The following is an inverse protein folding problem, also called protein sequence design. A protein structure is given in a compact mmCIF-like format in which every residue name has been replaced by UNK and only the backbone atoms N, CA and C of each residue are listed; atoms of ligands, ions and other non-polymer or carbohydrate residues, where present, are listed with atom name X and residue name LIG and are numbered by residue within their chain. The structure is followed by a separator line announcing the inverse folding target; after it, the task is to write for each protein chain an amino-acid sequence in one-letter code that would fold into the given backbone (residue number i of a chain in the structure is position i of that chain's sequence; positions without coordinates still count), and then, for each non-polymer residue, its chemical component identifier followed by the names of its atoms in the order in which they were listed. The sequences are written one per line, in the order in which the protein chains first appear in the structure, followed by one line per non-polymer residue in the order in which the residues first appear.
data_IF_111951503282
#
_entry.id   IF_111951503282
#
_cell.length_a   1.000
_cell.length_b   1.000
_cell.length_c   1.000
_cell.angle_alpha   90.00
_cell.angle_beta   90.00
_cell.angle_gamma   90.00
#
_symmetry.space_group_name_H-M   'P 1'
#
loop_
_entity.id
_entity.type
_entity.pdbx_description
1 polymer ?
2 non-polymer ?
3 non-polymer ?
4 non-polymer ?
#
# COMPACT_ATOMS: atom_id res chain seq x y z
N UNK A 1 14.60 -14.91 0.57
CA UNK A 1 15.68 -15.19 1.56
C UNK A 1 17.05 -14.86 0.95
N UNK A 2 17.54 -13.65 1.23
CA UNK A 2 18.84 -13.17 0.75
C UNK A 2 19.50 -12.36 1.87
N UNK A 3 20.79 -12.63 2.16
CA UNK A 3 21.55 -11.94 3.20
C UNK A 3 21.68 -10.42 3.04
N UNK A 4 20.62 -9.77 2.55
CA UNK A 4 20.65 -8.32 2.34
C UNK A 4 20.29 -7.54 3.61
N UNK A 5 21.21 -6.70 4.09
CA UNK A 5 20.98 -5.92 5.30
C UNK A 5 20.03 -4.75 5.12
N UNK A 6 18.89 -4.99 4.49
CA UNK A 6 17.92 -3.93 4.26
C UNK A 6 16.51 -4.29 4.71
N UNK A 7 15.71 -3.26 5.01
CA UNK A 7 14.32 -3.45 5.41
C UNK A 7 13.60 -3.70 4.10
N UNK A 8 12.96 -4.86 3.96
CA UNK A 8 12.26 -5.17 2.72
C UNK A 8 10.79 -5.43 2.99
N UNK A 9 9.96 -5.24 1.97
CA UNK A 9 8.53 -5.49 2.11
C UNK A 9 7.82 -5.27 0.79
N UNK A 10 6.76 -6.03 0.57
CA UNK A 10 5.95 -5.88 -0.63
C UNK A 10 4.81 -4.98 -0.23
N UNK A 11 4.28 -4.22 -1.19
CA UNK A 11 3.18 -3.31 -0.94
C UNK A 11 2.12 -3.50 -2.04
N UNK A 12 1.04 -4.19 -1.70
CA UNK A 12 -0.07 -4.44 -2.62
C UNK A 12 -1.26 -3.60 -2.21
N UNK A 13 -2.21 -3.46 -3.12
CA UNK A 13 -3.39 -2.71 -2.82
C UNK A 13 -4.49 -3.22 -3.71
N UNK A 14 -5.72 -3.07 -3.26
CA UNK A 14 -6.88 -3.45 -4.05
C UNK A 14 -7.00 -4.89 -4.51
N UNK A 15 -6.80 -5.85 -3.61
CA UNK A 15 -6.93 -7.28 -3.94
C UNK A 15 -8.21 -7.87 -3.31
N UNK A 16 -8.62 -9.05 -3.76
CA UNK A 16 -9.81 -9.67 -3.19
C UNK A 16 -11.08 -9.58 -4.03
N UNK A 17 -11.44 -10.65 -4.72
CA UNK A 17 -12.61 -10.63 -5.58
C UNK A 17 -14.00 -10.99 -5.05
N UNK A 18 -14.22 -10.89 -3.73
CA UNK A 18 -15.56 -11.17 -3.19
C UNK A 18 -16.44 -9.95 -3.43
N UNK A 19 -17.77 -10.10 -3.29
CA UNK A 19 -18.47 -11.34 -2.90
C UNK A 19 -18.40 -12.42 -3.96
N UNK A 20 -19.35 -13.34 -3.88
CA UNK A 20 -19.46 -14.46 -4.82
C UNK A 20 -18.45 -15.57 -4.56
N UNK A 21 -18.40 -16.52 -5.48
CA UNK A 21 -17.48 -17.65 -5.37
C UNK A 21 -16.59 -17.69 -6.59
N UNK A 22 -15.26 -17.77 -6.38
CA UNK A 22 -14.64 -17.81 -5.04
C UNK A 22 -14.46 -16.40 -4.47
N UNK A 23 -13.38 -16.18 -3.74
CA UNK A 23 -13.10 -14.86 -3.19
C UNK A 23 -11.97 -14.26 -4.01
N UNK A 24 -11.57 -14.98 -5.05
CA UNK A 24 -10.48 -14.52 -5.89
C UNK A 24 -10.79 -14.40 -7.37
N UNK A 25 -9.91 -13.67 -8.05
CA UNK A 25 -9.97 -13.42 -9.48
C UNK A 25 -8.68 -14.00 -10.07
N UNK A 26 -8.70 -14.30 -11.37
CA UNK A 26 -7.50 -14.85 -12.01
C UNK A 26 -6.29 -14.06 -11.55
N UNK A 27 -6.48 -12.74 -11.49
CA UNK A 27 -5.44 -11.80 -11.12
C UNK A 27 -4.98 -11.86 -9.67
N UNK A 28 -5.90 -11.91 -8.72
CA UNK A 28 -5.44 -11.95 -7.34
C UNK A 28 -4.53 -13.17 -7.20
N UNK A 29 -5.03 -14.31 -7.67
CA UNK A 29 -4.27 -15.55 -7.65
C UNK A 29 -2.86 -15.32 -8.22
N UNK A 30 -2.79 -14.72 -9.41
CA UNK A 30 -1.51 -14.44 -10.08
C UNK A 30 -0.57 -13.64 -9.19
N UNK A 31 -1.07 -12.56 -8.61
CA UNK A 31 -0.23 -11.74 -7.73
C UNK A 31 0.19 -12.51 -6.49
N UNK A 32 -0.72 -13.34 -5.99
CA UNK A 32 -0.45 -14.16 -4.80
C UNK A 32 0.75 -15.06 -5.10
N UNK A 33 0.71 -15.72 -6.26
CA UNK A 33 1.78 -16.62 -6.67
C UNK A 33 3.11 -15.87 -6.86
N UNK A 34 3.06 -14.68 -7.46
CA UNK A 34 4.28 -13.91 -7.69
C UNK A 34 4.82 -13.26 -6.43
N UNK A 35 3.93 -12.76 -5.58
CA UNK A 35 4.35 -12.13 -4.33
C UNK A 35 4.99 -13.21 -3.47
N UNK A 36 4.59 -14.45 -3.69
CA UNK A 36 5.14 -15.58 -2.94
C UNK A 36 6.55 -15.89 -3.45
N UNK A 37 6.72 -15.90 -4.77
CA UNK A 37 8.04 -16.20 -5.32
C UNK A 37 9.01 -15.07 -5.06
N UNK A 38 8.56 -13.85 -5.33
CA UNK A 38 9.36 -12.66 -5.13
C UNK A 38 10.00 -12.66 -3.74
N UNK A 39 9.24 -13.10 -2.74
CA UNK A 39 9.74 -13.15 -1.37
C UNK A 39 10.61 -14.40 -1.07
N UNK A 40 10.56 -15.41 -1.94
CA UNK A 40 11.39 -16.60 -1.74
C UNK A 40 12.80 -16.18 -2.14
N UNK A 41 12.87 -15.50 -3.26
CA UNK A 41 14.11 -15.01 -3.83
C UNK A 41 14.69 -13.82 -3.05
N UNK A 42 14.00 -12.68 -3.07
CA UNK A 42 14.49 -11.49 -2.36
C UNK A 42 14.27 -11.52 -0.84
N UNK A 43 13.18 -12.15 -0.40
CA UNK A 43 12.87 -12.19 1.02
C UNK A 43 12.12 -10.93 1.37
N UNK A 44 11.20 -11.00 2.32
CA UNK A 44 10.43 -9.82 2.72
C UNK A 44 10.16 -9.80 4.22
N UNK A 45 10.33 -8.65 4.86
CA UNK A 45 10.08 -8.51 6.30
C UNK A 45 8.58 -8.53 6.56
N UNK A 46 7.85 -7.75 5.78
CA UNK A 46 6.40 -7.70 5.94
C UNK A 46 5.70 -7.36 4.65
N UNK A 47 4.38 -7.24 4.73
CA UNK A 47 3.59 -6.92 3.57
C UNK A 47 2.50 -5.93 4.00
N UNK A 48 2.34 -4.82 3.28
CA UNK A 48 1.29 -3.89 3.64
C UNK A 48 0.25 -3.86 2.54
N UNK A 49 -1.00 -4.03 2.95
CA UNK A 49 -2.14 -4.00 2.07
C UNK A 49 -2.51 -2.51 1.99
N UNK A 50 -2.64 -1.99 0.78
CA UNK A 50 -2.96 -0.58 0.64
C UNK A 50 -4.45 -0.26 0.52
N UNK A 51 -5.31 -1.25 0.78
CA UNK A 51 -6.73 -0.94 0.72
C UNK A 51 -7.61 -1.78 -0.19
N UNK A 52 -8.91 -1.73 0.06
CA UNK A 52 -9.86 -2.51 -0.72
C UNK A 52 -9.50 -4.00 -0.49
N UNK A 53 -9.42 -4.37 0.79
CA UNK A 53 -9.08 -5.73 1.24
C UNK A 53 -10.05 -6.87 0.85
N UNK A 54 -11.34 -6.58 0.80
CA UNK A 54 -12.37 -7.56 0.39
C UNK A 54 -13.28 -6.68 -0.43
N UNK A 55 -13.02 -6.69 -1.72
CA UNK A 55 -13.63 -5.77 -2.68
C UNK A 55 -14.97 -5.12 -2.77
N UNK A 56 -16.11 -5.76 -2.54
CA UNK A 56 -17.30 -4.91 -2.72
C UNK A 56 -17.84 -4.31 -1.44
N UNK A 57 -17.86 -5.10 -0.38
CA UNK A 57 -18.26 -4.62 0.93
C UNK A 57 -17.35 -5.46 1.79
N UNK A 58 -16.47 -4.79 2.51
CA UNK A 58 -15.50 -5.51 3.33
C UNK A 58 -15.77 -6.12 4.68
N UNK A 59 -16.30 -7.34 4.71
CA UNK A 59 -16.52 -8.06 5.97
C UNK A 59 -17.69 -7.72 6.92
N UNK A 60 -18.55 -8.72 7.14
CA UNK A 60 -19.72 -8.63 8.04
C UNK A 60 -19.27 -8.84 9.48
N UNK A 61 -19.26 -10.11 9.86
CA UNK A 61 -18.85 -10.53 11.19
C UNK A 61 -17.45 -10.05 11.50
N UNK A 62 -17.34 -9.50 12.69
CA UNK A 62 -16.11 -9.00 13.24
C UNK A 62 -15.19 -10.18 13.38
N UNK A 63 -14.27 -10.36 12.45
CA UNK A 63 -13.32 -11.46 12.52
C UNK A 63 -13.88 -12.76 11.94
N UNK A 64 -15.13 -13.06 12.29
CA UNK A 64 -15.75 -14.30 11.85
C UNK A 64 -16.18 -14.35 10.39
N UNK A 65 -16.26 -13.19 9.75
CA UNK A 65 -16.66 -13.15 8.35
C UNK A 65 -15.81 -14.15 7.58
N UNK A 66 -16.47 -15.03 6.81
CA UNK A 66 -15.76 -16.06 6.04
C UNK A 66 -14.77 -15.55 4.98
N UNK A 67 -14.92 -14.30 4.56
CA UNK A 67 -14.00 -13.76 3.55
C UNK A 67 -12.59 -13.54 4.11
N UNK A 68 -12.50 -13.25 5.41
CA UNK A 68 -11.21 -13.04 6.05
C UNK A 68 -10.39 -14.31 5.78
N UNK A 69 -11.11 -15.40 5.54
CA UNK A 69 -10.47 -16.68 5.30
C UNK A 69 -10.04 -16.93 3.87
N UNK A 70 -10.91 -16.64 2.90
CA UNK A 70 -10.50 -16.88 1.52
C UNK A 70 -9.32 -15.98 1.08
N UNK A 71 -8.91 -15.03 1.94
CA UNK A 71 -7.73 -14.19 1.68
C UNK A 71 -6.56 -15.03 2.19
N UNK A 72 -6.77 -15.59 3.38
CA UNK A 72 -5.81 -16.46 4.06
C UNK A 72 -5.49 -17.62 3.12
N UNK A 73 -6.52 -18.09 2.42
CA UNK A 73 -6.41 -19.19 1.47
C UNK A 73 -5.79 -18.81 0.13
N UNK A 74 -5.99 -17.56 -0.29
CA UNK A 74 -5.42 -17.08 -1.56
C UNK A 74 -3.90 -16.90 -1.40
N UNK A 75 -3.51 -16.26 -0.30
CA UNK A 75 -2.11 -16.03 0.01
C UNK A 75 -1.61 -17.19 0.87
N UNK A 76 -1.81 -18.38 0.35
CA UNK A 76 -1.41 -19.62 0.98
C UNK A 76 -0.30 -20.23 0.14
N UNK A 77 0.92 -20.18 0.66
CA UNK A 77 2.10 -20.71 -0.03
C UNK A 77 3.22 -20.64 1.00
N UNK A 78 3.85 -21.77 1.28
CA UNK A 78 4.92 -21.84 2.28
C UNK A 78 5.85 -20.63 2.32
N UNK A 79 6.02 -19.93 1.20
CA UNK A 79 6.89 -18.77 1.15
C UNK A 79 6.34 -17.63 2.01
N UNK A 80 5.04 -17.35 1.86
CA UNK A 80 4.38 -16.30 2.63
C UNK A 80 3.82 -16.88 3.93
N UNK A 81 3.87 -18.20 4.05
CA UNK A 81 3.38 -18.93 5.22
C UNK A 81 3.70 -18.29 6.58
N UNK A 82 4.62 -17.34 6.62
CA UNK A 82 4.96 -16.72 7.90
C UNK A 82 5.37 -15.25 7.83
N UNK A 83 4.92 -14.54 6.80
CA UNK A 83 5.26 -13.13 6.61
C UNK A 83 4.21 -12.17 7.16
N UNK A 84 4.59 -11.32 8.13
CA UNK A 84 3.70 -10.32 8.74
C UNK A 84 2.99 -9.45 7.71
N UNK A 85 1.74 -9.08 7.98
CA UNK A 85 0.97 -8.23 7.09
C UNK A 85 0.49 -7.02 7.88
N UNK A 86 0.66 -5.83 7.31
CA UNK A 86 0.19 -4.60 7.92
C UNK A 86 -0.91 -4.10 6.99
N UNK A 87 -2.13 -4.08 7.50
CA UNK A 87 -3.30 -3.71 6.70
C UNK A 87 -3.78 -2.27 6.82
N UNK A 88 -4.48 -1.82 5.78
CA UNK A 88 -5.04 -0.48 5.69
C UNK A 88 -6.50 -0.55 5.28
N UNK A 89 -7.24 0.47 5.70
CA UNK A 89 -8.64 0.58 5.37
C UNK A 89 -8.81 1.22 3.98
N UNK A 90 -9.50 0.52 3.09
CA UNK A 90 -9.75 1.07 1.76
C UNK A 90 -11.15 1.66 1.79
N UNK A 91 -11.68 2.09 0.64
CA UNK A 91 -13.05 2.64 0.63
C UNK A 91 -14.09 1.53 0.70
N UNK A 92 -13.84 0.43 0.01
CA UNK A 92 -14.77 -0.70 0.04
C UNK A 92 -14.82 -1.38 1.39
N UNK A 93 -13.72 -1.30 2.14
CA UNK A 93 -13.67 -1.90 3.46
C UNK A 93 -14.50 -1.05 4.43
N UNK A 94 -14.81 0.19 4.03
CA UNK A 94 -15.60 1.07 4.87
C UNK A 94 -17.10 0.95 4.53
N UNK A 95 -17.42 0.04 3.62
CA UNK A 95 -18.80 -0.21 3.25
C UNK A 95 -19.22 -1.41 4.11
N UNK A 96 -18.25 -1.93 4.85
CA UNK A 96 -18.46 -3.06 5.74
C UNK A 96 -17.96 -2.70 7.14
N UNK A 97 -17.82 -3.71 8.00
CA UNK A 97 -17.35 -3.50 9.37
C UNK A 97 -15.84 -3.44 9.37
N UNK A 98 -15.30 -2.24 9.56
CA UNK A 98 -13.85 -2.04 9.59
C UNK A 98 -13.27 -2.55 10.92
N UNK A 99 -13.99 -2.28 12.00
CA UNK A 99 -13.58 -2.70 13.33
C UNK A 99 -13.38 -4.20 13.27
N UNK A 100 -14.06 -4.84 12.32
CA UNK A 100 -13.98 -6.28 12.11
C UNK A 100 -12.58 -6.68 11.67
N UNK A 101 -12.08 -6.02 10.63
CA UNK A 101 -10.75 -6.33 10.13
C UNK A 101 -9.71 -5.95 11.17
N UNK A 102 -10.00 -4.94 11.99
CA UNK A 102 -9.06 -4.53 13.03
C UNK A 102 -8.94 -5.66 14.06
N UNK A 103 -10.09 -6.12 14.55
CA UNK A 103 -10.13 -7.18 15.54
C UNK A 103 -9.60 -8.50 14.98
N UNK A 104 -9.73 -8.68 13.67
CA UNK A 104 -9.28 -9.90 13.02
C UNK A 104 -7.82 -10.20 13.29
N UNK A 105 -7.10 -9.17 13.71
CA UNK A 105 -5.68 -9.30 14.01
C UNK A 105 -5.48 -10.05 15.32
N UNK A 106 -6.57 -10.58 15.86
CA UNK A 106 -6.54 -11.35 17.10
C UNK A 106 -6.77 -12.82 16.76
N UNK A 107 -7.37 -13.07 15.59
CA UNK A 107 -7.64 -14.42 15.11
C UNK A 107 -6.48 -14.90 14.23
N UNK A 108 -5.78 -13.96 13.59
CA UNK A 108 -4.65 -14.28 12.72
C UNK A 108 -3.39 -13.56 13.19
N UNK A 109 -2.31 -14.34 13.38
CA UNK A 109 -1.07 -13.75 13.83
C UNK A 109 -0.45 -12.88 12.74
N UNK A 110 -0.53 -13.33 11.49
CA UNK A 110 0.05 -12.56 10.40
C UNK A 110 -0.73 -11.30 10.06
N UNK A 111 -2.01 -11.29 10.38
CA UNK A 111 -2.82 -10.12 10.10
C UNK A 111 -2.67 -9.07 11.21
N UNK A 112 -2.11 -7.93 10.85
CA UNK A 112 -1.90 -6.82 11.77
C UNK A 112 -2.73 -5.62 11.35
N UNK A 113 -3.61 -5.18 12.24
CA UNK A 113 -4.47 -4.04 11.96
C UNK A 113 -5.00 -3.57 13.31
N UNK A 114 -4.16 -2.86 14.05
CA UNK A 114 -4.44 -2.31 15.40
C UNK A 114 -5.51 -1.20 15.44
N UNK A 115 -5.42 -0.25 14.52
CA UNK A 115 -6.33 0.87 14.44
C UNK A 115 -6.56 1.22 12.97
N UNK A 116 -7.57 2.06 12.67
CA UNK A 116 -7.81 2.43 11.26
C UNK A 116 -6.53 3.10 10.71
N UNK A 117 -5.86 3.82 11.59
CA UNK A 117 -4.61 4.48 11.26
C UNK A 117 -3.71 4.29 12.47
N UNK A 118 -2.41 4.05 12.21
CA UNK A 118 -1.45 3.80 13.27
C UNK A 118 -0.03 4.06 12.83
N UNK A 119 0.91 3.94 13.77
CA UNK A 119 2.32 4.15 13.49
C UNK A 119 3.07 2.84 13.61
N UNK A 120 3.92 2.57 12.63
CA UNK A 120 4.75 1.38 12.60
C UNK A 120 6.19 1.89 12.73
N UNK A 121 7.08 1.07 13.28
CA UNK A 121 8.47 1.52 13.43
C UNK A 121 9.45 0.37 13.23
N UNK A 122 10.19 0.43 12.15
CA UNK A 122 11.15 -0.62 11.85
C UNK A 122 12.60 -0.13 11.94
N UNK A 123 13.53 -1.03 11.64
CA UNK A 123 14.94 -0.70 11.71
C UNK A 123 15.75 -1.55 10.72
N UNK A 124 16.67 -0.92 10.00
CA UNK A 124 17.49 -1.63 9.03
C UNK A 124 18.54 -2.44 9.81
N UNK A 125 18.89 -3.63 9.32
CA UNK A 125 19.89 -4.47 9.98
C UNK A 125 21.21 -3.73 10.23
N UNK A 126 21.31 -2.52 9.69
CA UNK A 126 22.50 -1.68 9.87
C UNK A 126 22.20 -0.66 10.95
N UNK A 127 21.61 -1.16 12.03
CA UNK A 127 21.22 -0.39 13.21
C UNK A 127 20.71 1.03 13.01
N UNK A 128 21.51 2.01 13.46
CA UNK A 128 21.17 3.43 13.38
C UNK A 128 20.02 3.80 12.44
N UNK A 129 20.07 3.30 11.20
CA UNK A 129 19.03 3.59 10.21
C UNK A 129 17.67 2.99 10.57
N UNK A 130 16.79 3.83 11.08
CA UNK A 130 15.45 3.42 11.47
C UNK A 130 14.42 4.08 10.57
N UNK A 131 13.32 3.36 10.35
CA UNK A 131 12.26 3.86 9.50
C UNK A 131 10.94 3.94 10.26
N UNK A 132 10.15 4.96 9.93
CA UNK A 132 8.83 5.14 10.55
C UNK A 132 7.80 5.05 9.42
N UNK A 133 6.73 4.32 9.67
CA UNK A 133 5.66 4.15 8.69
C UNK A 133 4.36 4.62 9.32
N UNK A 134 3.65 5.53 8.66
CA UNK A 134 2.38 6.04 9.18
C UNK A 134 1.23 5.55 8.32
N UNK A 135 0.51 4.56 8.82
CA UNK A 135 -0.65 4.01 8.13
C UNK A 135 -1.87 4.87 8.47
N UNK A 136 -2.50 5.47 7.47
CA UNK A 136 -3.64 6.33 7.71
C UNK A 136 -4.92 5.78 7.12
N UNK A 137 -6.04 6.34 7.56
CA UNK A 137 -7.33 5.95 7.04
C UNK A 137 -7.81 7.12 6.19
N UNK A 138 -7.78 6.96 4.88
CA UNK A 138 -8.18 8.05 3.99
C UNK A 138 -9.68 8.31 3.96
N UNK A 139 -10.50 7.27 4.08
CA UNK A 139 -11.93 7.53 4.07
C UNK A 139 -12.28 8.41 5.28
N UNK A 140 -11.61 8.15 6.39
CA UNK A 140 -11.83 8.92 7.63
C UNK A 140 -11.17 10.31 7.59
N UNK A 141 -10.20 10.46 6.71
CA UNK A 141 -9.46 11.71 6.59
C UNK A 141 -10.07 12.63 5.51
N UNK A 142 -10.79 12.02 4.57
CA UNK A 142 -11.43 12.72 3.45
C UNK A 142 -12.93 12.46 3.30
N UNK A 143 -13.28 12.15 2.05
CA UNK A 143 -14.65 11.86 1.66
C UNK A 143 -14.88 11.80 0.14
N UNK A 144 -14.04 12.47 -0.66
CA UNK A 144 -14.19 12.49 -2.13
C UNK A 144 -14.17 11.08 -2.74
N UNK A 145 -14.76 10.93 -3.92
CA UNK A 145 -14.80 9.61 -4.57
C UNK A 145 -14.69 9.67 -6.11
N UNK A 161 -14.62 11.29 9.49
CA UNK A 161 -14.60 11.48 10.96
C UNK A 161 -13.18 11.27 11.52
N UNK A 162 -12.29 12.18 11.20
CA UNK A 162 -10.91 12.10 11.67
C UNK A 162 -10.19 13.43 11.54
N UNK A 163 -10.65 14.42 12.31
CA UNK A 163 -10.01 15.74 12.30
C UNK A 163 -8.86 15.67 13.30
N UNK A 164 -8.85 14.62 14.12
CA UNK A 164 -7.80 14.42 15.09
C UNK A 164 -6.74 13.53 14.42
N UNK A 165 -7.14 12.78 13.39
CA UNK A 165 -6.18 11.93 12.69
C UNK A 165 -5.20 12.86 11.98
N UNK A 166 -5.75 13.83 11.26
CA UNK A 166 -4.93 14.80 10.54
C UNK A 166 -4.10 15.60 11.55
N UNK A 167 -4.66 15.81 12.73
CA UNK A 167 -3.96 16.55 13.78
C UNK A 167 -2.94 15.64 14.46
N UNK A 168 -3.20 14.33 14.41
CA UNK A 168 -2.32 13.33 14.99
C UNK A 168 -1.06 13.20 14.15
N UNK A 169 -1.24 13.07 12.84
CA UNK A 169 -0.14 12.93 11.89
C UNK A 169 0.78 14.14 11.96
N UNK A 170 0.21 15.32 12.23
CA UNK A 170 0.98 16.56 12.35
C UNK A 170 2.01 16.40 13.45
N UNK A 171 1.53 16.21 14.68
CA UNK A 171 2.40 16.04 15.83
C UNK A 171 3.40 14.91 15.58
N UNK A 172 2.89 13.77 15.13
CA UNK A 172 3.71 12.60 14.81
C UNK A 172 4.92 12.94 13.95
N UNK A 173 4.61 13.42 12.74
CA UNK A 173 5.62 13.79 11.74
C UNK A 173 6.54 14.90 12.23
N UNK A 174 5.99 15.78 13.05
CA UNK A 174 6.77 16.89 13.59
C UNK A 174 7.63 16.42 14.76
N UNK A 175 7.28 15.26 15.33
CA UNK A 175 8.02 14.72 16.46
C UNK A 175 8.88 13.51 16.11
N UNK A 176 8.61 12.89 14.96
CA UNK A 176 9.38 11.73 14.53
C UNK A 176 10.83 12.11 14.27
N UNK A 177 11.76 11.23 14.67
CA UNK A 177 13.17 11.49 14.48
C UNK A 177 13.85 10.37 13.71
N UNK A 178 13.06 9.41 13.22
CA UNK A 178 13.61 8.29 12.46
C UNK A 178 14.41 8.82 11.27
N UNK A 179 15.14 7.93 10.61
CA UNK A 179 15.94 8.32 9.46
C UNK A 179 15.11 8.39 8.20
N UNK A 180 14.05 7.59 8.15
CA UNK A 180 13.14 7.59 7.02
C UNK A 180 11.72 7.73 7.56
N UNK A 181 10.83 8.27 6.73
CA UNK A 181 9.45 8.42 7.13
C UNK A 181 8.57 8.18 5.92
N UNK A 182 7.78 7.12 5.96
CA UNK A 182 6.88 6.79 4.87
C UNK A 182 5.46 7.01 5.39
N UNK A 183 4.55 7.31 4.46
CA UNK A 183 3.15 7.53 4.78
C UNK A 183 2.35 6.80 3.70
N UNK A 184 1.33 6.06 4.13
CA UNK A 184 0.47 5.32 3.21
C UNK A 184 -1.00 5.53 3.60
N UNK A 185 -1.87 5.33 2.62
CA UNK A 185 -3.30 5.50 2.82
C UNK A 185 -3.93 4.84 1.60
N UNK A 186 -5.25 4.87 1.47
CA UNK A 186 -5.84 4.20 0.31
C UNK A 186 -6.08 5.11 -0.87
N UNK A 187 -6.51 6.33 -0.60
CA UNK A 187 -6.78 7.29 -1.67
C UNK A 187 -5.49 7.91 -2.14
N UNK A 188 -5.41 8.23 -3.45
CA UNK A 188 -4.21 8.85 -4.04
C UNK A 188 -4.15 10.35 -3.76
N UNK A 189 -2.94 10.91 -3.71
CA UNK A 189 -2.81 12.35 -3.59
C UNK A 189 -2.72 12.69 -5.07
N UNK A 190 -1.66 12.16 -5.70
CA UNK A 190 -1.41 12.32 -7.13
C UNK A 190 -1.69 10.99 -7.84
N UNK A 191 -2.36 11.05 -8.99
CA UNK A 191 -2.67 9.86 -9.80
C UNK A 191 -3.36 10.28 -11.06
N UNK A 192 -2.93 9.75 -12.18
CA UNK A 192 -3.49 10.09 -13.49
C UNK A 192 -4.64 9.15 -13.89
N UNK A 193 -4.79 8.04 -13.18
CA UNK A 193 -5.79 7.03 -13.50
C UNK A 193 -7.26 7.45 -13.36
N UNK A 194 -8.16 6.47 -13.36
CA UNK A 194 -9.60 6.71 -13.27
C UNK A 194 -10.09 7.64 -12.16
N UNK A 195 -9.69 7.39 -10.93
CA UNK A 195 -10.12 8.25 -9.83
C UNK A 195 -9.38 9.58 -9.85
N UNK A 196 -8.07 9.52 -9.99
CA UNK A 196 -7.28 10.73 -10.03
C UNK A 196 -6.95 11.32 -8.67
N UNK A 197 -6.27 12.48 -8.66
CA UNK A 197 -5.92 13.14 -7.39
C UNK A 197 -7.16 13.27 -6.52
N UNK A 198 -6.96 13.20 -5.21
CA UNK A 198 -8.09 13.36 -4.32
C UNK A 198 -7.92 14.74 -3.70
N UNK A 199 -8.86 15.62 -4.02
CA UNK A 199 -8.82 17.01 -3.56
C UNK A 199 -8.42 17.25 -2.11
N UNK A 200 -9.10 16.60 -1.17
CA UNK A 200 -8.80 16.76 0.26
C UNK A 200 -7.38 16.34 0.65
N UNK A 201 -6.83 15.30 0.01
CA UNK A 201 -5.47 14.87 0.34
C UNK A 201 -4.47 15.85 -0.22
N UNK A 202 -4.68 16.27 -1.46
CA UNK A 202 -3.81 17.25 -2.11
C UNK A 202 -3.77 18.53 -1.28
N UNK A 203 -4.86 18.83 -0.60
CA UNK A 203 -4.96 20.03 0.21
C UNK A 203 -4.48 19.87 1.65
N UNK A 204 -4.90 18.78 2.30
CA UNK A 204 -4.54 18.54 3.70
C UNK A 204 -3.32 17.66 3.99
N UNK A 205 -3.06 16.67 3.14
CA UNK A 205 -1.93 15.80 3.37
C UNK A 205 -0.65 16.27 2.65
N UNK A 206 -0.72 16.40 1.32
CA UNK A 206 0.43 16.80 0.49
C UNK A 206 1.33 17.84 1.14
N UNK A 207 0.75 18.87 1.75
CA UNK A 207 1.60 19.89 2.38
C UNK A 207 2.43 19.36 3.54
N UNK A 208 1.96 18.29 4.19
CA UNK A 208 2.63 17.71 5.35
C UNK A 208 3.83 16.81 5.05
N UNK A 209 3.93 16.32 3.81
CA UNK A 209 5.01 15.43 3.42
C UNK A 209 6.32 16.20 3.22
N UNK A 210 6.32 17.13 2.28
CA UNK A 210 7.51 17.94 2.02
C UNK A 210 7.83 18.81 3.23
N UNK A 211 6.79 19.14 3.99
CA UNK A 211 6.93 19.97 5.19
C UNK A 211 7.86 19.38 6.22
N UNK A 212 7.64 18.11 6.56
CA UNK A 212 8.46 17.43 7.56
C UNK A 212 9.37 16.38 6.94
N UNK A 213 9.54 16.46 5.62
CA UNK A 213 10.43 15.54 4.93
C UNK A 213 10.08 14.08 4.83
N UNK A 214 8.84 13.76 4.44
CA UNK A 214 8.41 12.39 4.26
C UNK A 214 9.08 11.90 2.99
N UNK A 215 9.65 10.72 3.01
CA UNK A 215 10.33 10.23 1.83
C UNK A 215 9.34 9.96 0.69
N UNK A 216 8.19 9.36 1.02
CA UNK A 216 7.24 9.06 -0.02
C UNK A 216 5.86 8.70 0.51
N UNK A 217 4.89 8.71 -0.40
CA UNK A 217 3.53 8.37 -0.07
C UNK A 217 3.03 7.22 -0.94
N UNK A 218 2.81 6.09 -0.29
CA UNK A 218 2.29 4.89 -0.96
C UNK A 218 0.76 4.87 -0.88
N UNK A 219 0.11 4.35 -1.90
CA UNK A 219 -1.35 4.29 -1.91
C UNK A 219 -1.81 3.36 -3.00
N UNK A 220 -3.12 3.14 -3.05
CA UNK A 220 -3.70 2.29 -4.08
C UNK A 220 -4.92 3.01 -4.63
N UNK A 221 -6.05 2.33 -4.61
CA UNK A 221 -7.33 2.89 -5.07
C UNK A 221 -7.50 2.92 -6.58
N UNK A 222 -6.50 3.42 -7.30
CA UNK A 222 -6.57 3.42 -8.76
C UNK A 222 -5.96 2.07 -9.16
N UNK A 223 -6.78 1.22 -9.78
CA UNK A 223 -6.35 -0.12 -10.18
C UNK A 223 -5.27 -0.16 -11.27
N UNK A 224 -4.05 0.14 -10.85
CA UNK A 224 -2.90 0.16 -11.74
C UNK A 224 -1.60 0.44 -10.98
N UNK A 225 -0.51 0.51 -11.75
CA UNK A 225 0.82 0.75 -11.19
C UNK A 225 1.42 2.06 -11.66
N UNK A 226 1.81 2.92 -10.73
CA UNK A 226 2.47 4.16 -11.10
C UNK A 226 3.37 4.77 -10.04
N UNK A 227 4.38 5.47 -10.52
CA UNK A 227 5.33 6.15 -9.65
C UNK A 227 5.36 7.59 -10.12
N UNK A 228 5.14 8.51 -9.17
CA UNK A 228 5.15 9.94 -9.46
C UNK A 228 6.19 10.52 -8.53
N UNK A 229 6.59 11.76 -8.79
CA UNK A 229 7.55 12.44 -7.92
C UNK A 229 7.48 13.95 -8.14
N UNK A 230 7.19 14.67 -7.07
CA UNK A 230 7.08 16.12 -7.12
C UNK A 230 8.44 16.80 -7.07
N UNK A 231 8.46 18.08 -7.41
CA UNK A 231 9.68 18.86 -7.44
C UNK A 231 10.33 19.02 -6.07
N UNK A 232 9.82 18.33 -5.07
CA UNK A 232 10.42 18.43 -3.74
C UNK A 232 11.19 17.16 -3.42
N UNK A 233 11.05 16.16 -4.27
CA UNK A 233 11.72 14.89 -4.06
C UNK A 233 10.87 13.86 -3.34
N UNK A 234 9.71 14.28 -2.85
CA UNK A 234 8.80 13.37 -2.18
C UNK A 234 8.33 12.49 -3.32
N UNK A 235 8.36 11.17 -3.12
CA UNK A 235 7.94 10.26 -4.17
C UNK A 235 6.49 9.86 -4.01
N UNK A 236 5.88 9.39 -5.09
CA UNK A 236 4.49 8.96 -5.01
C UNK A 236 4.32 7.57 -5.61
N UNK A 237 4.26 6.59 -4.72
CA UNK A 237 4.13 5.18 -5.07
C UNK A 237 2.67 4.72 -5.06
N UNK A 238 2.09 4.56 -6.24
CA UNK A 238 0.70 4.09 -6.36
C UNK A 238 0.74 2.67 -6.89
N UNK A 239 0.52 1.71 -5.99
CA UNK A 239 0.58 0.31 -6.36
C UNK A 239 -0.64 -0.52 -6.05
N UNK A 240 -1.82 -0.06 -6.45
CA UNK A 240 -3.02 -0.84 -6.18
C UNK A 240 -3.52 -1.66 -7.35
N UNK A 241 -2.80 -2.72 -7.72
CA UNK A 241 -3.27 -3.53 -8.83
C UNK A 241 -3.11 -5.00 -8.54
N UNK A 242 -3.66 -5.44 -7.41
CA UNK A 242 -3.55 -6.84 -7.04
C UNK A 242 -4.76 -7.68 -7.42
N UNK A 243 -5.84 -7.02 -7.84
CA UNK A 243 -7.06 -7.73 -8.19
C UNK A 243 -7.64 -7.20 -9.50
N UNK A 244 -7.57 -5.89 -9.67
CA UNK A 244 -8.09 -5.23 -10.87
C UNK A 244 -7.02 -4.47 -11.66
N UNK A 245 -7.34 -4.16 -12.91
CA UNK A 245 -6.42 -3.42 -13.77
C UNK A 245 -7.19 -2.41 -14.63
N UNK A 246 -6.96 -1.11 -14.40
CA UNK A 246 -7.64 -0.06 -15.15
C UNK A 246 -6.67 0.74 -16.02
N UNK A 247 -6.88 0.74 -17.35
CA UNK A 247 -6.08 1.43 -18.39
C UNK A 247 -6.31 2.93 -18.52
N UNK A 248 -7.22 3.45 -17.69
CA UNK A 248 -7.58 4.88 -17.70
C UNK A 248 -6.49 5.82 -17.22
N UNK A 249 -6.50 6.99 -17.84
CA UNK A 249 -5.58 8.07 -17.52
C UNK A 249 -6.36 9.38 -17.68
N UNK A 250 -7.67 9.30 -17.44
CA UNK A 250 -8.56 10.46 -17.53
C UNK A 250 -8.02 11.67 -16.76
N UNK A 251 -7.15 11.43 -15.79
CA UNK A 251 -6.62 12.50 -14.98
C UNK A 251 -5.17 12.91 -15.19
N UNK A 252 -4.65 12.61 -16.38
CA UNK A 252 -3.28 12.95 -16.73
C UNK A 252 -3.17 14.46 -16.55
N UNK A 253 -4.14 15.14 -17.12
CA UNK A 253 -4.25 16.58 -17.07
C UNK A 253 -4.30 17.14 -15.64
N UNK A 254 -4.86 16.39 -14.69
CA UNK A 254 -4.94 16.87 -13.30
C UNK A 254 -3.63 16.77 -12.51
N UNK A 255 -2.62 16.13 -13.08
CA UNK A 255 -1.33 15.96 -12.41
C UNK A 255 -0.30 16.90 -13.05
N UNK A 256 0.23 17.86 -12.27
CA UNK A 256 1.22 18.83 -12.76
C UNK A 256 2.43 18.21 -13.45
N UNK A 257 2.48 18.40 -14.77
CA UNK A 257 3.53 17.86 -15.63
C UNK A 257 4.92 17.67 -15.03
N UNK A 258 5.45 16.46 -15.20
CA UNK A 258 6.76 16.15 -14.67
C UNK A 258 6.66 15.20 -13.47
N UNK A 259 5.48 15.13 -12.87
CA UNK A 259 5.28 14.25 -11.71
C UNK A 259 5.23 12.78 -12.15
N UNK A 260 4.53 12.50 -13.25
CA UNK A 260 4.47 11.12 -13.74
C UNK A 260 5.84 10.67 -14.24
N UNK A 261 6.33 9.54 -13.75
CA UNK A 261 7.62 9.01 -14.17
C UNK A 261 7.40 7.61 -14.69
N UNK A 262 6.35 6.98 -14.19
CA UNK A 262 6.04 5.62 -14.60
C UNK A 262 4.58 5.25 -14.39
N UNK A 263 3.98 4.61 -15.39
CA UNK A 263 2.60 4.18 -15.27
C UNK A 263 2.31 2.92 -16.08
N UNK A 264 1.62 1.97 -15.45
CA UNK A 264 1.25 0.74 -16.13
C UNK A 264 -0.12 0.27 -15.67
N UNK A 265 -1.04 0.17 -16.63
CA UNK A 265 -2.38 -0.27 -16.31
C UNK A 265 -3.07 -0.93 -17.48
N UNK A 266 -2.30 -1.63 -18.31
CA UNK A 266 -2.85 -2.29 -19.49
C UNK A 266 -3.97 -3.27 -19.17
N UNK A 267 -4.87 -3.42 -20.14
CA UNK A 267 -6.02 -4.31 -20.02
C UNK A 267 -5.58 -5.79 -19.95
N UNK A 268 -4.82 -6.22 -20.95
CA UNK A 268 -4.36 -7.60 -21.05
C UNK A 268 -3.41 -8.11 -19.96
N UNK A 269 -3.00 -7.24 -19.05
CA UNK A 269 -2.08 -7.67 -17.99
C UNK A 269 -2.78 -8.11 -16.72
N UNK A 270 -2.22 -9.12 -16.05
CA UNK A 270 -2.79 -9.57 -14.79
C UNK A 270 -2.38 -8.52 -13.77
N UNK A 271 -2.22 -8.94 -12.52
CA UNK A 271 -1.83 -7.98 -11.52
C UNK A 271 -0.48 -7.27 -11.71
N UNK A 272 0.06 -6.84 -10.57
CA UNK A 272 1.32 -6.16 -10.49
C UNK A 272 1.38 -5.55 -9.09
N UNK A 273 2.58 -5.35 -8.56
CA UNK A 273 2.70 -4.75 -7.23
C UNK A 273 4.09 -4.11 -7.09
N UNK A 274 4.44 -3.67 -5.89
CA UNK A 274 5.73 -3.03 -5.65
C UNK A 274 6.57 -3.74 -4.59
N UNK A 275 7.88 -3.65 -4.74
CA UNK A 275 8.81 -4.22 -3.77
C UNK A 275 9.66 -3.03 -3.31
N UNK A 276 9.83 -2.91 -1.99
CA UNK A 276 10.59 -1.80 -1.41
C UNK A 276 11.72 -2.32 -0.57
N UNK A 277 12.87 -1.67 -0.67
CA UNK A 277 14.05 -2.07 0.08
C UNK A 277 14.77 -0.81 0.57
N UNK A 278 14.67 -0.53 1.86
CA UNK A 278 15.32 0.63 2.46
C UNK A 278 16.62 0.22 3.13
N UNK A 279 17.72 0.83 2.71
CA UNK A 279 19.01 0.52 3.29
C UNK A 279 19.62 1.71 3.99
N UNK A 280 20.89 1.59 4.33
CA UNK A 280 21.61 2.65 5.02
C UNK A 280 21.65 3.96 4.22
N UNK A 281 21.73 3.83 2.90
CA UNK A 281 21.80 5.00 2.04
C UNK A 281 20.53 5.43 1.33
N UNK A 282 19.88 4.52 0.62
CA UNK A 282 18.64 4.89 -0.07
C UNK A 282 17.50 3.90 0.06
N UNK A 283 16.33 4.35 -0.39
CA UNK A 283 15.12 3.56 -0.39
C UNK A 283 14.81 3.23 -1.85
N UNK A 284 14.66 1.96 -2.17
CA UNK A 284 14.38 1.56 -3.54
C UNK A 284 12.95 1.05 -3.74
N UNK A 285 12.38 1.36 -4.90
CA UNK A 285 11.03 0.94 -5.23
C UNK A 285 11.01 0.30 -6.61
N UNK A 286 11.04 -1.02 -6.68
CA UNK A 286 10.98 -1.65 -7.98
C UNK A 286 9.56 -2.18 -8.16
N UNK A 287 8.98 -1.93 -9.32
CA UNK A 287 7.62 -2.35 -9.63
C UNK A 287 7.65 -3.67 -10.38
N UNK A 288 7.02 -4.68 -9.78
CA UNK A 288 6.97 -6.02 -10.36
C UNK A 288 5.58 -6.40 -10.86
N UNK A 289 5.50 -6.78 -12.14
CA UNK A 289 4.24 -7.19 -12.71
C UNK A 289 3.92 -8.57 -12.18
N UNK A 290 2.66 -8.98 -12.26
CA UNK A 290 2.28 -10.30 -11.78
C UNK A 290 3.19 -11.35 -12.40
N UNK A 291 3.41 -11.24 -13.71
CA UNK A 291 4.25 -12.15 -14.49
C UNK A 291 5.63 -12.45 -13.91
N UNK A 292 6.26 -11.49 -13.25
CA UNK A 292 7.57 -11.72 -12.68
C UNK A 292 8.59 -10.70 -13.16
N UNK A 293 8.33 -10.09 -14.30
CA UNK A 293 9.21 -9.08 -14.89
C UNK A 293 9.23 -7.80 -14.08
N UNK A 294 10.43 -7.27 -13.82
CA UNK A 294 10.53 -5.99 -13.13
C UNK A 294 10.33 -4.99 -14.26
N UNK A 295 9.29 -4.17 -14.19
CA UNK A 295 9.04 -3.22 -15.27
C UNK A 295 9.37 -1.75 -15.00
N UNK A 296 9.84 -1.45 -13.79
CA UNK A 296 10.25 -0.10 -13.42
C UNK A 296 10.88 -0.05 -12.03
N UNK A 297 12.01 0.65 -11.94
CA UNK A 297 12.67 0.81 -10.65
C UNK A 297 13.22 2.22 -10.55
N UNK A 298 13.37 2.68 -9.32
CA UNK A 298 13.92 3.99 -9.00
C UNK A 298 14.27 3.96 -7.52
N UNK A 299 15.11 4.87 -7.06
CA UNK A 299 15.45 4.89 -5.64
C UNK A 299 15.28 6.31 -5.12
N UNK A 300 15.10 6.42 -3.80
CA UNK A 300 14.93 7.72 -3.19
C UNK A 300 16.01 7.93 -2.13
N UNK A 301 16.59 9.14 -2.12
CA UNK A 301 17.65 9.46 -1.15
C UNK A 301 17.17 9.44 0.30
N UNK A 302 18.13 9.37 1.22
CA UNK A 302 17.84 9.33 2.65
C UNK A 302 17.29 10.66 3.16
X LIG B 1 -17.97 -5.18 14.03
X LIG B 1 -19.31 -5.69 14.62
X LIG B 1 -19.31 -6.09 16.14
X LIG B 1 -17.96 -6.63 16.63
X LIG B 1 -16.80 -5.79 16.05
X LIG B 1 -15.43 -6.28 16.45
X LIG B 1 -21.31 -4.74 13.64
X LIG B 1 -22.29 -3.61 13.69
X LIG B 1 -20.31 -4.66 14.52
X LIG B 1 -20.34 -7.06 16.38
X LIG B 1 -17.91 -6.66 18.05
X LIG B 1 -16.85 -5.84 14.60
X LIG B 1 -15.45 -7.64 16.88
X LIG B 1 -21.46 -5.68 12.86
X LIG C 1 -10.52 2.01 -3.67
X LIG D 1 -10.12 -0.32 -5.69
X LIG E 1 -12.94 1.71 -6.10
X LIG E 1 -11.89 2.57 -6.74
X LIG E 1 -12.80 1.79 -4.60
X LIG E 1 -14.30 2.21 -6.50
X LIG E 1 -12.77 0.29 -6.55
#
# INVERSE_FOLDING_TARGET
TAPASTLRFVAVGDWGGVPNAPFHTAREMANAKEIARTVQIMGADFIMSLGDNFYFTGVHDANDKRFQETFEDVFSDRALRNIPWYVLAGNHDHLGNVSAQIAYSKISKRWNFPSPYYRLRFKVPRSNITVAIFMLDTVMLCGNSDDFVSQQPEMPRDLGVARTQLSWLKKQLAAAKEDYVLVAGHYPIWSIAEHGPTRCLVKNLRPLLAAYGVTAYLCGHDHNLQYLQDENGVGYVLSGAGNFMDPSVRHQRKVPNGYLRFHYGSEDSLGGFTYVEIGSKEMSITYVEASGKSLFKTSLPRRPRP
NAG C1 C2 C3 C4 C5 C6 C7 C8 N2 O3 O4 O5 O6 O7
FE FE
FE FE
PO4 P O1 O2 O3 O4
#
